data_IF_093431259692
#
_entry.id   IF_093431259692
#
_cell.length_a   1.000
_cell.length_b   1.000
_cell.length_c   1.000
_cell.angle_alpha   90.00
_cell.angle_beta   90.00
_cell.angle_gamma   90.00
#
_symmetry.space_group_name_H-M   'P 1'
#
loop_
_entity.id
_entity.type
_entity.pdbx_description
1 polymer ?
#
# COMPACT_ATOMS: atom_id res chain seq x y z
N UNK A 1 -14.10 -5.40 31.81
CA UNK A 1 -13.57 -4.45 31.27
C UNK A 1 -12.08 -4.52 30.59
N UNK A 2 -11.96 -4.54 29.10
CA UNK A 2 -10.53 -4.23 28.86
C UNK A 2 -9.98 -3.26 29.36
N UNK A 3 -9.06 -2.88 29.66
CA UNK A 3 -8.21 -1.79 30.26
C UNK A 3 -8.13 -0.81 28.53
N UNK A 4 -7.95 0.42 28.26
CA UNK A 4 -7.47 1.08 27.58
C UNK A 4 -6.48 0.85 26.86
N UNK A 5 -5.23 -0.16 27.15
CA UNK A 5 -4.11 -0.21 26.83
C UNK A 5 -4.57 -1.52 25.79
N UNK A 6 -5.22 -2.22 26.38
CA UNK A 6 -5.50 -4.01 25.76
C UNK A 6 -6.61 -3.20 25.02
N UNK A 7 -7.72 -2.67 24.69
CA UNK A 7 -8.45 -1.94 23.57
C UNK A 7 -7.47 -1.39 22.83
N UNK A 8 -6.47 -0.59 22.80
CA UNK A 8 -5.51 -0.21 21.79
C UNK A 8 -4.98 -1.01 21.15
N UNK A 9 -4.24 -2.28 21.96
CA UNK A 9 -3.36 -3.18 20.79
C UNK A 9 -4.37 -4.12 20.30
N UNK A 10 -5.49 -4.31 20.59
CA UNK A 10 -6.62 -4.87 19.91
C UNK A 10 -7.17 -4.49 18.71
N UNK A 11 -6.95 -3.07 18.18
CA UNK A 11 -7.38 -2.32 16.89
C UNK A 11 -5.80 -2.27 16.32
N UNK A 12 -4.85 -3.03 16.31
CA UNK A 12 -3.39 -2.81 15.62
C UNK A 12 -3.32 -4.46 14.51
N UNK A 13 -2.65 -3.85 13.37
CA UNK A 13 -3.02 -5.30 12.29
C UNK A 13 -1.38 -4.49 11.71
N UNK A 14 -0.48 -5.24 12.13
CA UNK A 14 0.79 -4.98 11.39
C UNK A 14 1.29 -6.35 10.66
N UNK A 15 1.26 -6.42 9.22
CA UNK A 15 1.66 -7.48 8.53
C UNK A 15 2.40 -6.99 7.29
N UNK A 16 2.96 -8.19 6.27
CA UNK A 16 3.66 -7.89 5.35
C UNK A 16 3.54 -8.44 3.90
N UNK A 17 3.67 -7.56 2.74
CA UNK A 17 3.33 -8.70 2.03
C UNK A 17 4.30 -9.45 0.64
N UNK A 18 4.78 -10.37 0.42
CA UNK A 18 5.74 -10.88 0.29
C UNK A 18 5.46 -12.19 -1.17
N UNK A 19 5.81 -11.89 -2.20
CA UNK A 19 5.64 -12.90 -3.25
C UNK A 19 7.10 -12.39 -4.44
N UNK A 20 6.65 -12.96 -5.31
CA UNK A 20 7.73 -13.16 -6.59
C UNK A 20 7.47 -12.10 -6.93
N UNK A 21 8.93 -11.76 -7.93
CA UNK A 21 8.97 -10.10 -8.79
C UNK A 21 7.68 -10.45 -9.42
N UNK A 22 7.38 -8.95 -10.19
CA UNK A 22 6.03 -8.75 -11.21
C UNK A 22 5.29 -9.40 -10.34
N UNK A 23 4.57 -9.76 -9.02
CA UNK A 23 3.83 -10.44 -9.26
C UNK A 23 2.47 -9.80 -8.81
N UNK A 24 2.61 -7.99 -8.57
CA UNK A 24 2.23 -7.18 -8.35
C UNK A 24 1.49 -6.80 -6.97
N UNK A 25 2.77 -7.29 -6.26
CA UNK A 25 2.94 -6.30 -5.07
C UNK A 25 2.45 -4.61 -4.50
N UNK A 26 3.41 -4.17 -5.41
CA UNK A 26 3.36 -2.91 -5.45
C UNK A 26 1.75 -2.29 -5.90
N UNK A 27 0.96 -2.88 -6.87
CA UNK A 27 -0.59 -2.76 -7.00
C UNK A 27 -1.41 -3.27 -5.71
N UNK A 28 -0.89 -4.07 -5.28
CA UNK A 28 -2.20 -4.26 -3.91
C UNK A 28 -1.63 -2.92 -2.71
N UNK A 29 -0.57 -3.09 -2.76
CA UNK A 29 0.00 -2.05 -1.78
C UNK A 29 -0.84 -0.68 -2.07
N UNK A 30 -0.96 -0.17 -3.12
CA UNK A 30 -1.42 1.07 -3.49
C UNK A 30 -3.19 1.24 -3.59
N UNK A 31 -3.54 -0.03 -3.80
CA UNK A 31 -5.07 -0.26 -3.45
C UNK A 31 -5.39 -0.36 -2.12
N UNK A 32 -4.79 -1.23 -0.73
CA UNK A 32 -4.53 -0.64 0.21
C UNK A 32 -4.83 0.35 0.79
N UNK A 33 -3.50 1.20 0.55
CA UNK A 33 -3.54 2.52 1.29
C UNK A 33 -4.70 3.86 0.75
N UNK A 34 -4.99 3.76 -0.81
CA UNK A 34 -6.59 3.99 -1.58
C UNK A 34 -7.71 3.98 -0.42
N UNK A 35 -7.51 2.50 0.25
CA UNK A 35 -8.95 2.38 0.90
C UNK A 35 -8.66 2.46 2.29
N UNK A 36 -7.03 2.69 2.79
CA UNK A 36 -7.29 3.56 4.10
C UNK A 36 -6.80 4.84 3.71
N UNK A 37 -7.05 5.37 2.63
CA UNK A 37 -7.36 7.03 2.61
C UNK A 37 -5.62 7.64 3.10
N UNK A 38 -4.83 6.55 3.02
CA UNK A 38 -3.63 7.22 3.07
C UNK A 38 -2.96 8.13 2.00
N UNK A 39 -3.68 7.76 0.87
CA UNK A 39 -3.00 8.26 -0.66
C UNK A 39 -4.84 8.69 -0.99
N UNK A 40 -4.55 10.12 -1.86
CA UNK A 40 -5.87 10.41 -2.50
C UNK A 40 -5.89 9.70 -4.15
N UNK A 41 -4.57 9.21 -4.57
CA UNK A 41 -4.99 8.48 -6.41
C UNK A 41 -4.17 7.28 -5.91
N UNK A 42 -4.36 6.00 -6.34
CA UNK A 42 -3.53 4.90 -6.60
C UNK A 42 -3.38 4.78 -8.22
N UNK A 43 -1.82 4.48 -8.57
CA UNK A 43 -1.86 4.18 -9.84
C UNK A 43 -1.28 2.60 -10.39
N UNK A 44 -1.53 2.55 -11.12
CA UNK A 44 -1.95 1.15 -12.01
C UNK A 44 0.00 0.76 -12.92
N UNK A 45 0.51 0.29 -12.04
CA UNK A 45 1.70 -0.39 -12.33
C UNK A 45 1.72 -1.37 -13.78
N UNK A 46 1.46 -0.80 -15.00
CA UNK A 46 0.93 -1.42 -16.02
C UNK A 46 2.61 -1.99 -16.35
N UNK A 47 2.69 -4.03 -16.52
CA UNK A 47 3.62 -4.67 -16.84
C UNK A 47 4.25 -4.36 -17.90
N UNK A 48 5.80 -4.33 -17.95
CA UNK A 48 6.87 -3.96 -19.56
C UNK A 48 6.02 -3.53 -20.16
N UNK A 49 6.21 -2.45 -21.35
CA UNK A 49 5.79 -1.89 -22.03
C UNK A 49 5.21 -0.44 -22.76
N UNK A 50 4.93 0.44 -21.24
CA UNK A 50 4.97 1.74 -22.03
C UNK A 50 5.62 2.51 -21.20
N UNK A 51 6.77 3.59 -21.40
CA UNK A 51 7.64 4.63 -20.89
C UNK A 51 7.00 5.54 -19.88
N UNK A 52 5.64 5.54 -19.42
CA UNK A 52 5.08 5.87 -18.18
C UNK A 52 5.26 5.58 -17.46
N UNK A 53 6.20 5.99 -16.33
CA UNK A 53 5.85 4.70 -14.93
C UNK A 53 4.71 5.26 -14.38
N UNK A 54 4.20 4.78 -13.49
CA UNK A 54 3.09 4.99 -13.33
C UNK A 54 2.96 6.20 -12.04
N UNK A 55 2.81 7.49 -11.87
CA UNK A 55 2.51 8.16 -11.04
C UNK A 55 1.17 7.76 -10.44
N UNK A 56 1.79 7.60 -9.16
CA UNK A 56 0.72 7.83 -8.41
C UNK A 56 1.25 8.10 -6.98
N UNK A 57 0.45 9.00 -6.28
CA UNK A 57 1.23 9.69 -4.92
C UNK A 57 1.85 8.60 -3.93
N UNK A 58 1.94 7.21 -4.34
CA UNK A 58 2.64 6.31 -3.07
C UNK A 58 4.22 6.48 -3.88
N UNK A 59 4.24 6.21 -5.72
CA UNK A 59 5.40 6.21 -5.86
C UNK A 59 6.30 7.48 -6.18
N UNK A 60 6.08 9.08 -5.83
CA UNK A 60 6.17 9.40 -5.33
C UNK A 60 6.92 9.94 -3.62
N UNK A 61 5.96 9.32 -3.13
CA UNK A 61 6.48 9.24 -1.37
C UNK A 61 7.73 8.10 -1.48
N UNK A 62 7.57 7.08 -2.46
CA UNK A 62 8.85 6.37 -2.46
C UNK A 62 10.45 7.05 -2.74
N UNK A 63 10.28 7.77 -3.71
CA UNK A 63 11.07 8.47 -4.05
C UNK A 63 11.96 9.50 -2.81
N UNK A 64 11.61 10.12 -2.09
CA UNK A 64 11.94 11.27 -0.71
C UNK A 64 12.81 9.55 -0.27
#
# INVERSE_FOLDING_TARGET
MTSLLAAEVAKRRTFAIISHPDAGKTTITEKVLLFGQAIQTAGTVKGRGSNQHAKSDWMEMEKQ
#
